data_IF_911550665449
#
_entry.id   IF_911550665449
#
_cell.length_a   1.000
_cell.length_b   1.000
_cell.length_c   1.000
_cell.angle_alpha   90.00
_cell.angle_beta   90.00
_cell.angle_gamma   90.00
#
_symmetry.space_group_name_H-M   'P 1'
#
loop_
_entity.id
_entity.type
_entity.pdbx_description
1 polymer ?
#
# COMPACT_ATOMS: atom_id res chain seq x y z
N UNK A 1 -11.18 -17.05 -26.67
CA UNK A 1 -9.66 -17.82 -26.29
C UNK A 1 -8.87 -16.46 -25.79
N UNK A 2 -8.76 -16.22 -25.12
CA UNK A 2 -7.32 -14.95 -24.60
C UNK A 2 -5.91 -15.63 -24.82
N UNK A 3 -5.30 -15.10 -25.59
CA UNK A 3 -3.82 -16.20 -25.68
C UNK A 3 -3.05 -16.00 -24.38
N UNK A 4 -3.01 -17.02 -23.66
CA UNK A 4 -2.30 -16.99 -22.59
C UNK A 4 -1.12 -16.42 -22.63
N UNK A 5 -0.72 -15.00 -21.98
CA UNK A 5 0.42 -14.58 -22.18
C UNK A 5 1.45 -15.25 -21.47
N UNK A 6 2.84 -15.60 -22.22
CA UNK A 6 3.81 -15.92 -21.73
C UNK A 6 4.29 -15.39 -20.46
N UNK A 7 5.05 -16.55 -19.74
CA UNK A 7 5.42 -15.03 -18.57
C UNK A 7 6.40 -14.20 -18.83
N UNK A 8 7.32 -14.41 -20.06
CA UNK A 8 8.64 -13.52 -20.67
C UNK A 8 7.29 -12.07 -21.34
N UNK A 9 6.00 -12.33 -21.70
CA UNK A 9 5.19 -10.73 -21.97
C UNK A 9 4.85 -10.13 -20.73
N UNK A 10 4.20 -10.63 -19.63
CA UNK A 10 4.08 -10.40 -18.11
C UNK A 10 4.92 -9.67 -17.49
N UNK A 11 6.39 -10.23 -17.82
CA UNK A 11 7.69 -9.72 -17.31
C UNK A 11 7.66 -8.11 -18.13
N UNK A 12 7.57 -7.77 -19.06
CA UNK A 12 7.97 -7.20 -20.55
C UNK A 12 6.92 -6.23 -19.44
N UNK A 13 5.60 -6.64 -20.31
CA UNK A 13 4.19 -5.51 -19.74
C UNK A 13 4.71 -5.06 -18.00
N UNK A 14 4.44 -5.46 -17.46
CA UNK A 14 5.26 -5.01 -15.71
C UNK A 14 6.62 -4.13 -15.63
N UNK A 15 7.18 -4.93 -15.95
CA UNK A 15 8.53 -3.63 -16.00
C UNK A 15 9.07 -2.69 -17.17
N UNK A 16 8.18 -2.87 -17.68
CA UNK A 16 7.75 -1.26 -19.04
C UNK A 16 6.28 -0.45 -18.44
N UNK A 17 5.95 -0.55 -17.48
CA UNK A 17 4.50 -0.12 -17.06
C UNK A 17 5.36 1.62 -16.24
N UNK A 18 4.50 2.47 -16.74
CA UNK A 18 4.99 3.79 -16.37
C UNK A 18 5.17 4.19 -15.02
N UNK A 19 4.78 3.44 -13.84
CA UNK A 19 5.16 3.55 -12.60
C UNK A 19 6.30 2.66 -12.16
N UNK A 20 6.94 1.61 -12.61
CA UNK A 20 8.12 1.36 -12.96
C UNK A 20 9.09 1.83 -13.36
N UNK A 21 9.15 2.43 -14.27
CA UNK A 21 10.15 3.39 -14.98
C UNK A 21 10.28 4.52 -14.78
N UNK A 22 8.75 5.57 -14.23
CA UNK A 22 8.90 6.32 -13.22
C UNK A 22 10.20 6.33 -11.97
N UNK A 23 10.02 5.24 -11.63
CA UNK A 23 10.95 4.70 -10.06
C UNK A 23 12.37 4.63 -10.50
N UNK A 24 12.46 3.57 -12.08
CA UNK A 24 14.00 3.77 -12.59
C UNK A 24 14.60 5.23 -12.81
N UNK A 25 13.61 6.39 -13.53
CA UNK A 25 14.04 7.43 -13.81
C UNK A 25 14.29 8.30 -12.88
N UNK A 26 13.63 8.20 -11.37
CA UNK A 26 13.86 8.65 -10.05
C UNK A 26 15.29 7.91 -9.22
N UNK A 27 15.57 6.78 -9.41
CA UNK A 27 16.75 6.03 -9.45
C UNK A 27 18.33 6.53 -10.12
N UNK A 28 17.58 6.92 -11.09
CA UNK A 28 18.85 7.32 -12.47
C UNK A 28 19.17 8.71 -11.81
N UNK A 29 18.40 9.56 -11.88
CA UNK A 29 17.94 11.10 -11.20
C UNK A 29 19.03 11.42 -10.03
N UNK A 30 18.44 10.01 -9.14
CA UNK A 30 19.42 9.95 -7.55
C UNK A 30 20.46 10.00 -8.01
N UNK A 31 21.34 8.68 -8.78
CA UNK A 31 22.30 8.50 -8.62
C UNK A 31 23.49 9.38 -9.68
N UNK A 32 22.71 10.52 -10.48
CA UNK A 32 23.52 11.61 -11.08
C UNK A 32 23.56 12.90 -10.40
N UNK A 33 23.03 12.60 -9.09
CA UNK A 33 22.64 14.31 -8.20
C UNK A 33 22.06 15.19 -8.83
N UNK A 34 20.82 14.40 -9.49
CA UNK A 34 19.91 15.91 -9.93
C UNK A 34 19.60 16.68 -9.07
N UNK A 35 19.32 17.79 -9.67
CA UNK A 35 19.22 18.83 -7.92
C UNK A 35 16.92 18.57 -8.02
N UNK A 36 16.77 17.41 -9.48
CA UNK A 36 15.39 17.28 -9.13
C UNK A 36 14.67 17.50 -7.83
N UNK A 37 14.05 18.49 -7.36
CA UNK A 37 13.31 18.51 -5.84
C UNK A 37 11.97 19.20 -6.28
N UNK A 38 11.05 18.56 -6.12
CA UNK A 38 9.63 19.03 -5.81
C UNK A 38 9.20 20.10 -4.63
N UNK A 39 8.58 21.09 -5.41
CA UNK A 39 8.80 21.84 -3.62
C UNK A 39 7.77 21.01 -3.08
N UNK A 40 7.77 21.66 -1.44
CA UNK A 40 7.57 20.91 -0.02
C UNK A 40 5.87 20.61 -0.65
N UNK A 41 4.81 22.46 -0.97
CA UNK A 41 4.05 22.41 -1.39
C UNK A 41 3.32 21.16 -2.25
N UNK A 42 3.72 21.31 -3.20
CA UNK A 42 3.55 20.18 -4.64
C UNK A 42 3.29 19.06 -3.86
N UNK A 43 4.40 18.32 -3.16
CA UNK A 43 4.48 16.98 -2.66
C UNK A 43 3.31 17.00 -0.98
N UNK A 44 3.24 17.81 -0.54
CA UNK A 44 1.65 17.97 0.28
C UNK A 44 0.89 18.21 -0.47
N UNK A 45 0.42 18.77 -1.49
CA UNK A 45 -0.80 18.40 -2.05
C UNK A 45 -1.03 17.87 -2.58
N UNK A 46 0.08 16.84 -3.79
CA UNK A 46 -0.09 15.36 -3.88
C UNK A 46 -0.21 14.25 -3.06
N UNK A 47 0.13 14.17 -1.78
CA UNK A 47 -0.25 13.55 -1.03
C UNK A 47 -1.84 13.97 -0.55
N UNK A 48 -1.97 14.93 -0.55
CA UNK A 48 -3.90 14.82 0.12
C UNK A 48 -4.60 14.64 -0.87
N UNK A 49 -4.27 14.95 -1.46
CA UNK A 49 -4.59 14.92 -3.41
C UNK A 49 -4.80 13.40 -3.57
N UNK A 50 -4.13 12.21 -3.34
CA UNK A 50 -4.22 10.97 -3.71
C UNK A 50 -4.81 10.46 -2.93
N UNK A 51 -4.70 10.46 -0.97
CA UNK A 51 -5.51 9.92 -0.02
C UNK A 51 -6.84 10.29 -0.59
N UNK A 52 -7.08 11.42 -0.56
CA UNK A 52 -8.67 11.80 -0.90
C UNK A 52 -9.07 11.07 -2.24
N UNK A 53 -8.43 10.65 -3.09
CA UNK A 53 -8.88 10.11 -4.70
C UNK A 53 -8.79 8.81 -4.66
N UNK A 54 -7.78 8.03 -3.78
CA UNK A 54 -7.92 6.83 -3.52
C UNK A 54 -9.09 6.40 -2.53
N UNK A 55 -9.54 7.27 -1.34
CA UNK A 55 -10.83 7.52 -0.58
C UNK A 55 -12.07 7.46 -1.39
N UNK A 56 -12.32 8.50 -2.59
CA UNK A 56 -13.21 8.36 -3.08
C UNK A 56 -13.41 7.34 -4.40
N UNK A 57 -12.69 6.99 -4.72
CA UNK A 57 -12.53 5.82 -5.62
C UNK A 57 -13.06 4.35 -5.11
N UNK A 58 -12.14 4.33 -3.46
CA UNK A 58 -12.69 3.05 -3.12
C UNK A 58 -14.18 3.18 -2.47
N UNK A 59 -15.17 4.46 -2.17
CA UNK A 59 -16.10 4.24 -1.96
C UNK A 59 -17.07 4.28 -2.67
N UNK A 60 -17.07 4.73 -3.62
CA UNK A 60 -17.98 4.68 -5.48
C UNK A 60 -17.98 2.93 -6.23
N UNK A 61 -17.14 2.76 -5.64
CA UNK A 61 -16.74 0.81 -5.77
C UNK A 61 -17.28 0.32 -4.38
N UNK A 62 -17.12 0.63 -3.18
CA UNK A 62 -18.23 0.11 -2.21
C UNK A 62 -19.58 -0.08 -2.41
N UNK A 63 -20.27 0.83 -3.25
CA UNK A 63 -21.51 1.20 -3.04
C UNK A 63 -22.11 0.71 -4.04
N UNK A 64 -21.58 0.53 -5.22
CA UNK A 64 -21.34 -0.53 -6.38
C UNK A 64 -21.31 -2.36 -5.99
N UNK A 65 -21.04 -2.27 -5.14
CA UNK A 65 -20.35 -4.00 -4.46
C UNK A 65 -21.83 -4.14 -3.77
N UNK A 66 -22.16 -5.88 -4.07
CA UNK A 66 -22.77 -6.54 -3.15
C UNK A 66 -21.97 -7.23 -1.77
N UNK A 67 -22.97 -6.26 -0.35
CA UNK A 67 -22.43 -6.53 0.39
C UNK A 67 -21.91 -7.88 0.61
N UNK A 68 -22.88 -9.05 0.54
CA UNK A 68 -22.07 -10.23 0.71
C UNK A 68 -20.60 -10.61 0.17
N UNK A 69 -20.24 -9.55 -0.85
CA UNK A 69 -18.58 -9.99 -1.48
C UNK A 69 -17.82 -9.42 -0.47
N UNK A 70 -17.96 -8.33 -0.01
CA UNK A 70 -17.20 -7.59 0.74
C UNK A 70 -17.04 -7.88 2.49
N UNK A 71 -18.02 -8.85 2.86
CA UNK A 71 -17.57 -8.96 4.44
C UNK A 71 -16.39 -9.78 4.95
N UNK A 72 -15.99 -10.64 3.96
CA UNK A 72 -15.07 -11.75 3.58
C UNK A 72 -13.79 -10.61 3.21
N UNK A 73 -13.62 -10.25 2.54
CA UNK A 73 -12.06 -9.20 2.21
C UNK A 73 -12.26 -8.58 3.54
N UNK A 74 -13.10 -7.31 3.47
CA UNK A 74 -13.24 -6.83 4.65
C UNK A 74 -12.97 -7.29 6.27
N UNK A 75 -13.28 -8.46 6.64
CA UNK A 75 -12.94 -9.11 7.67
C UNK A 75 -11.60 -9.47 8.09
N UNK A 76 -11.15 -10.05 6.23
CA UNK A 76 -9.80 -10.37 6.51
C UNK A 76 -8.78 -8.98 6.01
N UNK A 77 -9.05 -8.13 5.82
CA UNK A 77 -8.28 -7.01 5.98
C UNK A 77 -7.84 -6.07 7.24
N UNK A 78 -9.63 -6.21 8.19
CA UNK A 78 -9.25 -5.33 9.60
C UNK A 78 -7.61 -6.70 9.91
N UNK A 79 -8.32 -8.07 10.12
CA UNK A 79 -7.34 -9.12 10.69
C UNK A 79 -5.45 -8.50 10.07
N UNK A 80 -5.47 -8.76 8.66
CA UNK A 80 -4.29 -8.30 8.44
C UNK A 80 -3.75 -6.76 9.44
N UNK A 81 -4.59 -6.10 9.17
CA UNK A 81 -4.23 -4.71 9.50
C UNK A 81 -3.76 -4.53 11.14
N UNK A 82 -4.39 -5.44 11.58
CA UNK A 82 -4.38 -5.65 13.25
C UNK A 82 -2.73 -6.60 13.56
N UNK A 83 -2.71 -7.72 12.76
CA UNK A 83 -1.64 -8.81 12.87
C UNK A 83 -0.64 -8.26 12.60
N UNK A 84 -0.46 -7.35 11.47
CA UNK A 84 1.12 -6.98 11.01
C UNK A 84 1.88 -5.77 11.92
N UNK A 85 1.51 -4.88 12.32
CA UNK A 85 1.69 -3.70 13.25
C UNK A 85 2.07 -4.73 14.77
N UNK A 86 1.00 -5.52 15.04
CA UNK A 86 1.53 -6.25 16.39
C UNK A 86 2.35 -7.19 15.82
N UNK A 87 2.64 -8.16 15.04
CA UNK A 87 4.11 -8.84 14.89
C UNK A 87 5.14 -7.65 14.38
N UNK A 88 5.35 -7.11 13.47
CA UNK A 88 6.16 -5.82 13.95
C UNK A 88 7.02 -5.31 15.24
N UNK A 89 5.90 -4.99 15.73
CA UNK A 89 6.02 -4.91 17.44
C UNK A 89 6.66 -5.64 18.33
N UNK A 90 6.23 -6.72 18.24
CA UNK A 90 6.80 -7.80 18.96
C UNK A 90 8.29 -8.68 18.55
N UNK A 91 8.37 -8.54 17.07
CA UNK A 91 9.52 -8.91 16.30
C UNK A 91 10.63 -7.80 16.74
N UNK A 92 10.49 -6.45 16.94
CA UNK A 92 10.71 -5.41 17.26
C UNK A 92 11.09 -5.26 18.83
N UNK A 93 10.21 -5.22 19.41
CA UNK A 93 10.93 -5.87 20.75
C UNK A 93 11.50 -6.82 21.47
N UNK A 94 11.18 -7.80 21.14
CA UNK A 94 11.90 -8.93 21.51
C UNK A 94 12.93 -9.82 20.97
N UNK A 95 12.95 -9.69 19.55
CA UNK A 95 14.18 -9.73 18.81
C UNK A 95 15.39 -8.89 18.57
N UNK A 96 14.98 -7.84 18.01
CA UNK A 96 15.52 -6.66 17.91
C UNK A 96 15.79 -5.70 19.23
N UNK A 97 15.19 -6.03 20.17
CA UNK A 97 15.13 -5.33 21.46
C UNK A 97 15.21 -3.86 21.99
N UNK A 98 14.49 -3.14 20.81
CA UNK A 98 14.32 -1.91 20.76
C UNK A 98 13.59 -1.29 21.88
N UNK A 99 13.76 -0.21 22.49
CA UNK A 99 12.60 0.65 23.09
C UNK A 99 11.66 0.69 22.58
N UNK A 100 10.65 0.97 23.27
CA UNK A 100 9.44 0.77 22.96
C UNK A 100 8.70 2.18 22.15
N UNK A 101 9.49 3.36 21.88
CA UNK A 101 8.98 4.18 21.08
C UNK A 101 9.40 3.67 19.93
N UNK A 102 10.85 3.06 19.39
CA UNK A 102 11.51 2.53 18.29
C UNK A 102 10.95 1.22 17.87
N UNK A 103 10.16 0.92 18.28
CA UNK A 103 9.30 -0.49 18.26
C UNK A 103 8.34 -0.19 17.55
N UNK A 104 7.50 1.14 18.70
CA UNK A 104 6.23 1.53 18.22
C UNK A 104 6.62 1.86 16.68
N UNK A 105 7.75 2.72 16.17
CA UNK A 105 8.06 3.14 15.42
C UNK A 105 7.55 2.11 13.99
N UNK A 106 8.42 1.53 14.26
CA UNK A 106 8.71 0.45 13.53
C UNK A 106 6.89 -0.70 13.27
N UNK A 107 6.39 -0.72 13.95
CA UNK A 107 4.77 -1.34 13.93
C UNK A 107 3.95 -0.19 13.11
N UNK A 108 4.13 1.07 13.15
CA UNK A 108 3.59 1.95 12.80
C UNK A 108 4.11 1.99 10.88
N UNK A 109 5.51 1.94 10.82
CA UNK A 109 5.89 1.49 9.20
C UNK A 109 5.16 0.63 8.97
N UNK A 110 5.73 -0.70 9.99
CA UNK A 110 4.92 -1.79 8.95
C UNK A 110 3.50 -2.01 9.13
N UNK A 111 2.82 -1.42 10.05
CA UNK A 111 1.12 -1.80 9.76
C UNK A 111 0.43 -0.93 8.54
N UNK A 112 1.36 -0.08 8.12
CA UNK A 112 1.05 0.78 7.24
C UNK A 112 1.09 0.33 5.68
N UNK A 113 0.22 0.72 4.92
CA UNK A 113 0.60 0.10 3.22
C UNK A 113 0.71 1.12 2.22
N UNK A 114 1.69 0.21 1.29
CA UNK A 114 1.97 1.39 0.03
C UNK A 114 1.23 1.15 -1.31
N UNK A 115 0.26 2.19 -1.48
CA UNK A 115 -0.05 2.78 -2.68
C UNK A 115 -0.12 2.22 -3.84
N UNK A 116 2.18 2.45 -3.83
CA UNK A 116 2.83 1.91 -5.08
C UNK A 116 2.89 0.54 -5.27
N UNK A 117 3.44 -0.15 -4.14
CA UNK A 117 2.86 -1.54 -4.50
C UNK A 117 1.89 -2.39 -4.63
N UNK A 118 0.58 -1.92 -4.26
CA UNK A 118 -0.79 -2.14 -4.35
C UNK A 118 -1.11 -1.83 -6.04
N UNK A 119 -0.91 -0.89 -6.30
CA UNK A 119 -1.26 -0.12 -7.95
C UNK A 119 -0.02 -1.15 -8.88
N UNK A 120 1.36 -1.38 -8.37
CA UNK A 120 1.66 -2.33 -9.04
C UNK A 120 1.32 -3.98 -9.39
N UNK A 121 0.52 -4.75 -8.45
CA UNK A 121 -0.08 -5.45 -7.66
C UNK A 121 -1.26 -5.47 -8.54
N UNK A 122 -1.99 -4.79 -8.52
CA UNK A 122 -3.55 -4.68 -9.32
C UNK A 122 -2.95 -4.22 -10.68
N UNK A 123 -1.96 -4.01 -11.20
CA UNK A 123 -1.65 -3.86 -12.62
C UNK A 123 -1.08 -5.50 -13.03
N UNK A 124 -0.44 -6.00 -12.31
CA UNK A 124 0.12 -7.15 -13.08
C UNK A 124 -0.92 -8.18 -13.18
N UNK A 125 -1.96 -8.62 -11.80
CA UNK A 125 -3.10 -9.27 -11.91
C UNK A 125 -4.10 -9.26 -12.73
N UNK A 126 -4.48 -8.19 -13.13
CA UNK A 126 -4.66 -7.46 -14.70
C UNK A 126 -4.23 -7.69 -15.58
N UNK A 127 -3.02 -7.44 -15.60
CA UNK A 127 -2.05 -8.27 -17.24
C UNK A 127 -1.91 -9.86 -16.87
N UNK A 128 -1.97 -10.70 -15.84
CA UNK A 128 -2.15 -11.75 -15.80
C UNK A 128 -3.60 -12.33 -15.85
N UNK A 129 -4.53 -11.24 -16.25
CA UNK A 129 -5.81 -12.20 -16.61
C UNK A 129 -6.92 -12.27 -15.79
N UNK A 130 -6.48 -11.79 -14.28
CA UNK A 130 -6.94 -12.40 -13.12
C UNK A 130 -7.51 -10.49 -12.37
N UNK A 131 -9.34 -10.82 -12.79
CA UNK A 131 -9.54 -9.49 -12.16
C UNK A 131 -9.70 -9.54 -10.92
N UNK A 132 -8.68 -8.52 -10.13
CA UNK A 132 -9.62 -7.96 -8.69
C UNK A 132 -10.53 -6.94 -8.64
N UNK A 133 -11.48 -7.36 -7.87
CA UNK A 133 -12.47 -7.24 -7.25
C UNK A 133 -12.38 -5.45 -7.20
N UNK A 134 -13.15 -4.71 -7.46
CA UNK A 134 -13.70 -3.50 -7.93
C UNK A 134 -13.22 -2.28 -6.41
N UNK A 135 -13.39 -3.02 -5.43
CA UNK A 135 -13.40 -2.38 -3.97
C UNK A 135 -12.09 -2.06 -3.28
N UNK A 136 -11.24 -3.48 -3.87
CA UNK A 136 -9.89 -3.88 -3.42
C UNK A 136 -9.29 -2.16 -3.12
N UNK A 137 -9.13 -1.02 -3.39
CA UNK A 137 -8.39 0.09 -3.58
C UNK A 137 -9.36 0.92 -2.13
N UNK A 138 -10.70 0.72 -1.30
CA UNK A 138 -11.02 0.78 -0.54
C UNK A 138 -10.76 -0.07 0.49
N UNK A 139 -10.19 -1.35 0.60
CA UNK A 139 -9.50 -2.11 1.28
C UNK A 139 -8.24 -2.22 2.06
N UNK A 140 -7.62 -1.32 1.00
CA UNK A 140 -6.18 -0.75 1.25
C UNK A 140 -6.45 0.34 1.98
N UNK A 141 -7.44 1.35 1.94
CA UNK A 141 -7.63 2.24 3.02
C UNK A 141 -7.87 2.20 4.15
N UNK A 142 -8.85 1.08 4.52
CA UNK A 142 -9.08 0.30 5.38
C UNK A 142 -8.12 -0.17 6.67
N UNK A 143 -6.84 -1.20 5.52
CA UNK A 143 -5.84 -1.49 6.68
C UNK A 143 -5.13 -0.88 6.84
N UNK A 144 -4.84 0.59 6.30
CA UNK A 144 -3.91 1.91 7.23
C UNK A 144 -4.72 2.40 8.73
N UNK A 145 -6.06 2.47 9.04
CA UNK A 145 -6.50 2.39 10.16
C UNK A 145 -6.01 1.75 11.58
N UNK A 146 -6.35 0.57 11.33
CA UNK A 146 -5.67 -0.47 12.56
C UNK A 146 -4.24 -0.15 12.97
N UNK A 147 -3.31 0.00 11.79
CA UNK A 147 -1.94 0.15 11.92
C UNK A 147 -1.51 1.14 12.96
N UNK A 148 -2.03 2.55 12.35
CA UNK A 148 -1.53 4.09 12.70
C UNK A 148 -2.35 4.07 14.03
N UNK A 149 -3.58 3.29 14.55
CA UNK A 149 -4.46 3.24 15.92
C UNK A 149 -3.34 2.69 16.75
N UNK A 150 -2.94 1.03 16.50
CA UNK A 150 -2.09 0.07 17.37
C UNK A 150 -0.79 1.08 17.60
N UNK A 151 -0.17 1.62 16.85
CA UNK A 151 1.10 2.25 16.84
C UNK A 151 1.10 3.30 18.03
N UNK A 152 -0.32 4.27 17.56
CA UNK A 152 -0.18 5.24 18.46
C UNK A 152 -0.66 5.06 20.09
N UNK A 153 -1.07 3.74 20.15
CA UNK A 153 -1.74 3.07 21.41
C UNK A 153 -0.84 2.74 22.33
N UNK A 154 0.36 2.56 21.79
CA UNK A 154 1.51 1.36 22.21
C UNK A 154 2.50 2.77 22.49
N UNK A 155 2.69 3.52 21.17
CA UNK A 155 3.98 4.71 21.50
C UNK A 155 3.76 5.73 22.73
N UNK A 156 2.01 5.95 23.26
CA UNK A 156 1.22 7.08 24.16
C UNK A 156 1.35 6.19 25.65
N UNK A 157 2.07 4.77 25.87
CA UNK A 157 1.80 4.22 26.58
C UNK A 157 3.64 4.00 27.06
N UNK A 158 4.43 4.27 26.28
CA UNK A 158 5.84 4.43 26.19
C UNK A 158 6.24 5.93 27.35
#
# INVERSE_FOLDING_TARGET
MVAAMSTWDLVTLNLGSPAVLAFVLGVLAALMRSDLRFPEQVTSFLSSYLLFAIGLKGGLRIREADIGDLVGPFGATLVLGVLTPCVAYIVAKKWLRLDTANAASIAAHYGSVSAVTFTAAESFAKSAGTLSEGFMPALVAVLEIPGIIIALVIAGRA
#
